data_IF_501911308424
#
_entry.id   IF_501911308424
#
_cell.length_a   1.000
_cell.length_b   1.000
_cell.length_c   1.000
_cell.angle_alpha   90.00
_cell.angle_beta   90.00
_cell.angle_gamma   90.00
#
_symmetry.space_group_name_H-M   'P 1'
#
loop_
_entity.id
_entity.type
_entity.pdbx_description
1 polymer ?
#
# COMPACT_ATOMS: atom_id res chain seq x y z
N UNK A 1 80.88 -12.94 -8.27
CA UNK A 1 80.63 -11.62 -8.72
C UNK A 1 79.35 -11.73 -9.69
N UNK A 2 79.64 -12.24 -10.83
CA UNK A 2 78.21 -12.12 -11.91
C UNK A 2 76.95 -12.56 -11.30
N UNK A 3 76.72 -13.99 -10.44
CA UNK A 3 75.29 -14.55 -9.88
C UNK A 3 74.79 -13.63 -8.65
N UNK A 4 75.38 -12.97 -8.23
CA UNK A 4 74.60 -11.83 -6.94
C UNK A 4 74.01 -10.83 -7.68
N UNK A 5 74.93 -10.00 -8.97
CA UNK A 5 74.24 -9.13 -9.39
C UNK A 5 72.66 -9.33 -10.21
N UNK A 6 72.68 -10.44 -10.66
CA UNK A 6 71.18 -10.73 -11.61
C UNK A 6 70.01 -11.30 -10.17
N UNK A 7 70.46 -11.61 -9.15
CA UNK A 7 69.42 -11.89 -8.17
C UNK A 7 68.88 -10.64 -7.82
N UNK A 8 69.59 -9.69 -7.48
CA UNK A 8 69.43 -7.87 -7.01
C UNK A 8 68.39 -7.52 -8.20
N UNK A 9 68.76 -7.69 -9.41
CA UNK A 9 67.78 -7.03 -10.20
C UNK A 9 66.41 -7.58 -10.76
N UNK A 10 66.30 -9.00 -10.81
CA UNK A 10 65.11 -9.48 -10.22
C UNK A 10 63.93 -9.59 -9.41
N UNK A 11 64.70 -8.95 -8.13
CA UNK A 11 63.96 -8.11 -6.95
C UNK A 11 63.29 -6.79 -6.96
N UNK A 12 64.66 -6.56 -7.57
CA UNK A 12 63.69 -4.99 -7.50
C UNK A 12 62.73 -4.85 -9.13
N UNK A 13 62.64 -6.07 -9.83
CA UNK A 13 61.72 -5.77 -11.00
C UNK A 13 60.40 -6.34 -10.27
N UNK A 14 59.96 -6.89 -9.00
CA UNK A 14 58.80 -7.34 -8.55
C UNK A 14 58.49 -6.26 -7.79
N UNK A 15 59.18 -5.40 -7.18
CA UNK A 15 58.81 -4.23 -6.75
C UNK A 15 57.90 -3.11 -6.92
N UNK A 16 58.50 -3.12 -8.50
CA UNK A 16 57.73 -1.91 -8.95
C UNK A 16 56.42 -2.28 -9.34
N UNK A 17 55.95 -3.10 -9.96
CA UNK A 17 54.81 -4.10 -10.74
C UNK A 17 53.20 -4.18 -9.52
N UNK A 18 53.84 -4.19 -8.39
CA UNK A 18 53.09 -4.79 -7.29
C UNK A 18 51.39 -3.22 -7.54
N UNK A 19 52.03 -2.04 -7.18
CA UNK A 19 51.09 -1.33 -6.72
C UNK A 19 50.26 -0.87 -7.80
N UNK A 20 50.75 -0.97 -8.87
CA UNK A 20 49.91 -0.30 -9.86
C UNK A 20 48.63 -1.16 -10.84
N UNK A 21 48.73 -2.68 -10.35
CA UNK A 21 47.97 -3.67 -10.99
C UNK A 21 46.48 -3.11 -10.05
N UNK A 22 47.13 -2.92 -8.50
CA UNK A 22 45.97 -3.13 -8.31
C UNK A 22 44.77 -1.59 -8.08
N UNK A 23 45.58 -0.95 -8.57
CA UNK A 23 45.16 0.63 -8.81
C UNK A 23 44.07 0.68 -10.25
N UNK A 24 44.71 0.11 -10.87
CA UNK A 24 44.10 -0.16 -12.37
C UNK A 24 42.73 -1.12 -12.32
N UNK A 25 43.01 -2.12 -11.06
CA UNK A 25 41.87 -2.66 -10.74
C UNK A 25 40.58 -2.36 -10.39
N UNK A 26 40.79 -1.53 -9.22
CA UNK A 26 40.40 -0.66 -8.14
C UNK A 26 39.25 0.54 -8.97
N UNK A 27 39.86 1.38 -10.10
CA UNK A 27 39.33 2.33 -11.12
C UNK A 27 38.34 1.80 -12.29
N UNK A 28 38.69 0.54 -12.98
CA UNK A 28 37.20 -0.37 -13.62
C UNK A 28 36.14 -0.88 -12.64
N UNK A 29 36.24 -1.18 -11.37
CA UNK A 29 35.25 -1.99 -10.84
C UNK A 29 34.56 -0.41 -10.38
N UNK A 30 34.93 0.74 -10.02
CA UNK A 30 34.40 2.16 -9.87
C UNK A 30 33.51 2.66 -10.90
N UNK A 31 33.59 2.37 -11.93
CA UNK A 31 33.39 2.67 -13.24
C UNK A 31 32.24 2.20 -13.78
N UNK A 32 31.73 1.17 -13.33
CA UNK A 32 30.68 -0.15 -13.76
C UNK A 32 29.51 0.07 -12.41
N UNK A 33 29.42 0.76 -11.35
CA UNK A 33 28.54 1.34 -10.81
C UNK A 33 27.79 2.64 -11.31
N UNK A 34 26.76 1.89 -12.63
CA UNK A 34 25.93 2.77 -13.16
C UNK A 34 25.14 3.86 -11.31
N UNK A 35 26.12 5.22 -11.51
CA UNK A 35 25.42 6.04 -10.92
C UNK A 35 24.07 6.62 -11.47
N UNK A 36 23.18 5.85 -11.16
CA UNK A 36 21.89 6.43 -11.76
C UNK A 36 21.77 8.32 -10.85
N UNK A 37 21.54 8.78 -12.20
CA UNK A 37 21.58 10.25 -11.78
C UNK A 37 20.31 10.67 -11.37
N UNK A 38 20.45 11.70 -9.78
CA UNK A 38 18.98 12.31 -9.10
C UNK A 38 17.86 12.24 -10.17
N UNK A 39 17.95 12.53 -11.50
CA UNK A 39 16.72 12.48 -12.64
C UNK A 39 16.09 11.45 -13.00
N UNK A 40 17.15 10.49 -13.40
CA UNK A 40 16.88 8.93 -13.46
C UNK A 40 15.77 8.71 -12.35
N UNK A 41 16.39 8.66 -11.17
CA UNK A 41 15.62 7.91 -10.07
C UNK A 41 14.12 8.58 -9.58
N UNK A 42 14.16 10.28 -9.99
CA UNK A 42 12.93 10.59 -10.33
C UNK A 42 11.84 9.77 -11.36
N UNK A 43 12.40 9.87 -12.30
CA UNK A 43 11.86 9.58 -13.86
C UNK A 43 11.27 8.17 -13.47
N UNK A 44 11.91 7.10 -12.64
CA UNK A 44 11.29 5.92 -12.66
C UNK A 44 10.51 5.37 -11.19
N UNK A 45 10.86 6.36 -10.80
CA UNK A 45 9.20 7.11 -9.56
C UNK A 45 8.44 7.42 -10.11
N UNK A 46 7.89 8.08 -10.85
CA UNK A 46 7.21 8.46 -11.72
C UNK A 46 6.41 7.82 -12.56
N UNK A 47 7.26 6.90 -13.31
CA UNK A 47 6.69 5.85 -13.98
C UNK A 47 6.41 4.79 -13.02
N UNK A 48 6.64 4.18 -11.63
CA UNK A 48 6.17 3.72 -11.15
C UNK A 48 4.89 3.89 -10.45
N UNK A 49 4.64 5.17 -10.25
CA UNK A 49 3.77 5.54 -9.58
C UNK A 49 2.17 5.53 -10.44
N UNK A 50 2.86 5.80 -11.98
CA UNK A 50 1.93 6.38 -13.12
C UNK A 50 1.15 4.65 -13.04
N UNK A 51 2.23 3.70 -13.48
CA UNK A 51 1.94 2.21 -13.35
C UNK A 51 0.99 1.61 -12.19
N UNK A 52 1.28 1.86 -10.92
CA UNK A 52 0.39 1.40 -9.81
C UNK A 52 -1.16 2.33 -9.87
N UNK A 53 -1.05 3.68 -10.50
CA UNK A 53 -2.38 4.47 -10.60
C UNK A 53 -3.01 3.33 -11.44
N UNK A 54 -2.67 3.16 -12.08
CA UNK A 54 -3.61 2.07 -13.26
C UNK A 54 -4.06 0.99 -13.15
N UNK A 55 -3.14 0.38 -12.24
CA UNK A 55 -3.41 -1.21 -11.31
C UNK A 55 -5.15 -0.61 -10.37
N UNK A 56 -4.54 0.37 -9.91
CA UNK A 56 -6.31 0.83 -8.99
C UNK A 56 -7.07 1.37 -9.79
N UNK A 57 -6.88 2.03 -10.98
CA UNK A 57 -8.34 2.00 -11.98
C UNK A 57 -9.00 0.88 -12.15
N UNK A 58 -7.92 -0.10 -12.42
CA UNK A 58 -8.07 -1.62 -13.18
C UNK A 58 -9.03 -2.61 -11.78
N UNK A 59 -8.68 -2.42 -10.30
CA UNK A 59 -9.26 -2.81 -9.37
C UNK A 59 -9.95 -2.34 -9.27
N UNK A 60 -10.63 -0.71 -9.04
CA UNK A 60 -11.80 -0.29 -8.66
C UNK A 60 -12.91 -0.60 -9.99
N UNK A 61 -12.56 -0.52 -11.20
CA UNK A 61 -13.11 -0.80 -12.60
C UNK A 61 -13.78 -2.20 -12.10
N UNK A 62 -13.00 -3.28 -12.05
CA UNK A 62 -13.58 -4.13 -11.88
C UNK A 62 -14.67 -4.98 -10.63
N UNK A 63 -14.75 -4.06 -9.57
CA UNK A 63 -15.74 -4.16 -8.65
C UNK A 63 -15.11 -4.95 -7.99
N UNK A 64 -13.71 -5.44 -7.63
CA UNK A 64 -13.44 -6.54 -7.07
C UNK A 64 -12.39 -6.17 -6.57
N UNK A 65 -12.47 -5.47 -5.06
CA UNK A 65 -11.61 -5.18 -4.33
C UNK A 65 -11.41 -5.58 -2.90
N UNK A 66 -10.42 -6.34 -2.53
CA UNK A 66 -10.40 -6.40 -0.57
C UNK A 66 -10.14 -4.55 0.25
N UNK A 67 -10.28 -4.30 0.68
CA UNK A 67 -9.99 -2.93 1.43
C UNK A 67 -9.11 -3.45 2.75
N UNK A 68 -8.27 -2.97 3.42
CA UNK A 68 -7.56 -3.86 4.50
C UNK A 68 -7.26 -2.91 5.34
N UNK A 69 -8.15 -2.42 5.92
CA UNK A 69 -7.74 -1.69 7.51
C UNK A 69 -6.73 -1.56 8.32
N UNK A 70 -6.34 -0.15 8.72
CA UNK A 70 -5.55 0.05 9.67
C UNK A 70 -5.54 0.52 10.97
N UNK A 71 -6.26 1.33 10.86
CA UNK A 71 -7.29 1.85 11.63
C UNK A 71 -8.26 2.76 11.79
N UNK A 72 -9.02 2.57 12.44
CA UNK A 72 -10.83 2.96 13.03
C UNK A 72 -10.88 4.01 13.76
N UNK A 73 -11.70 5.27 13.78
CA UNK A 73 -11.57 6.44 14.18
C UNK A 73 -13.49 6.73 14.28
N UNK A 74 -14.29 6.84 15.00
CA UNK A 74 -15.64 6.99 15.63
C UNK A 74 -15.59 8.36 14.82
N UNK A 75 -16.73 9.10 14.17
CA UNK A 75 -16.85 10.76 13.82
C UNK A 75 -18.05 11.29 14.69
N UNK A 76 -17.97 12.33 14.93
CA UNK A 76 -16.76 13.28 14.41
C UNK A 76 -15.33 13.25 15.17
N UNK A 77 -15.67 12.97 16.35
CA UNK A 77 -14.84 13.18 17.47
C UNK A 77 -13.89 12.24 18.10
N UNK A 78 -14.11 11.02 17.54
CA UNK A 78 -13.56 9.47 18.46
C UNK A 78 -11.86 9.87 18.34
N UNK A 79 -11.52 8.87 19.39
CA UNK A 79 -10.23 8.58 19.19
C UNK A 79 -9.68 7.73 17.93
N UNK A 80 -8.70 8.24 17.62
CA UNK A 80 -8.43 6.98 15.94
C UNK A 80 -7.82 5.53 17.38
N UNK A 81 -7.50 4.55 16.41
CA UNK A 81 -7.42 3.32 17.37
C UNK A 81 -6.20 2.22 16.04
N UNK A 82 -5.43 1.94 16.30
CA UNK A 82 -4.78 1.48 15.30
C UNK A 82 -5.44 -0.46 15.25
N UNK A 83 -5.52 -1.15 14.36
CA UNK A 83 -5.72 -2.16 14.02
C UNK A 83 -4.63 -3.27 13.86
N UNK A 84 -4.52 -3.95 14.84
CA UNK A 84 -3.22 -4.99 14.39
C UNK A 84 -3.78 -6.08 14.00
N UNK A 85 -5.17 -6.99 14.10
CA UNK A 85 -5.44 -7.56 13.51
C UNK A 85 -5.62 -8.39 12.07
N UNK A 86 -4.96 -9.13 11.30
CA UNK A 86 -4.55 -8.72 9.93
C UNK A 86 -5.92 -9.90 9.34
N UNK A 87 -6.88 -9.95 10.39
CA UNK A 87 -8.21 -10.50 10.20
C UNK A 87 -9.10 -9.49 9.89
N UNK A 88 -9.05 -8.40 9.93
CA UNK A 88 -10.12 -7.68 9.81
C UNK A 88 -9.74 -6.72 8.13
N UNK A 89 -11.34 -7.31 7.65
CA UNK A 89 -11.05 -7.10 6.09
C UNK A 89 -12.49 -6.69 5.63
N UNK A 90 -12.70 -5.82 4.25
CA UNK A 90 -14.07 -5.80 3.57
C UNK A 90 -13.47 -6.35 2.09
N UNK A 91 -14.51 -7.23 1.33
CA UNK A 91 -14.39 -7.82 0.23
C UNK A 91 -15.71 -7.16 -0.33
N UNK A 92 -15.12 -6.89 -1.47
CA UNK A 92 -16.13 -6.11 -2.28
C UNK A 92 -16.02 -7.13 -3.89
N UNK A 93 -17.29 -7.72 -4.22
CA UNK A 93 -17.05 -8.95 -5.20
C UNK A 93 -18.38 -9.35 -5.67
N UNK A 94 -18.12 -8.86 -7.14
CA UNK A 94 -19.61 -9.05 -7.66
C UNK A 94 -20.90 -8.86 -7.47
N UNK A 95 -21.31 -7.63 -6.83
CA UNK A 95 -21.86 -7.11 -6.23
C UNK A 95 -22.40 -7.65 -4.97
N UNK A 96 -21.53 -8.57 -4.32
CA UNK A 96 -21.48 -8.99 -2.73
C UNK A 96 -20.38 -8.45 -1.73
N UNK A 97 -20.62 -8.05 -1.02
CA UNK A 97 -20.01 -7.67 0.68
C UNK A 97 -19.63 -8.34 1.43
N UNK A 98 -18.46 -9.04 1.94
CA UNK A 98 -18.11 -9.57 2.60
C UNK A 98 -17.12 -8.88 3.97
N UNK A 99 -17.72 -8.91 5.36
CA UNK A 99 -17.27 -7.65 6.11
C UNK A 99 -17.07 -8.41 7.59
N UNK A 100 -15.36 -8.01 7.94
CA UNK A 100 -15.38 -8.53 9.28
C UNK A 100 -14.35 -6.94 9.84
N UNK A 101 -15.21 -6.32 10.38
CA UNK A 101 -14.53 -4.97 10.65
C UNK A 101 -14.98 -4.64 12.18
N UNK A 102 -14.05 -4.32 13.56
CA UNK A 102 -14.38 -3.55 14.40
C UNK A 102 -15.37 -2.32 14.15
N UNK A 103 -16.41 -2.24 15.07
CA UNK A 103 -17.12 -1.22 14.88
C UNK A 103 -17.82 -0.29 16.03
N UNK A 104 -18.65 0.54 16.25
CA UNK A 104 -19.06 1.29 17.55
C UNK A 104 -20.15 1.58 17.08
N UNK A 105 -21.07 1.35 17.83
CA UNK A 105 -22.19 1.39 17.93
C UNK A 105 -22.81 2.24 19.69
N UNK A 106 -23.85 3.00 19.01
CA UNK A 106 -24.18 4.00 20.44
C UNK A 106 -24.01 5.38 19.85
N UNK A 107 -25.06 6.38 20.10
CA UNK A 107 -24.81 7.98 19.41
C UNK A 107 -24.25 8.77 20.89
N UNK A 108 -24.68 8.32 21.96
CA UNK A 108 -23.51 9.08 23.05
C UNK A 108 -22.62 8.05 23.87
N UNK A 109 -21.19 8.27 24.83
CA UNK A 109 -20.78 7.35 25.29
C UNK A 109 -21.69 6.79 26.85
N UNK A 110 -21.22 5.41 26.98
CA UNK A 110 -20.33 5.23 26.50
C UNK A 110 -20.44 4.25 25.15
N UNK A 111 -19.44 4.16 24.50
CA UNK A 111 -19.96 3.16 22.94
C UNK A 111 -19.80 1.98 23.47
N UNK A 112 -20.47 1.47 22.52
CA UNK A 112 -20.23 -0.63 22.44
C UNK A 112 -19.54 -0.66 21.05
N UNK A 113 -18.32 -1.68 21.85
CA UNK A 113 -17.93 -2.11 20.38
C UNK A 113 -18.14 -3.31 20.01
N UNK A 114 -18.60 -3.60 18.43
CA UNK A 114 -19.05 -5.00 18.32
C UNK A 114 -18.68 -5.27 17.04
N UNK A 115 -18.27 -6.51 16.69
CA UNK A 115 -17.59 -6.87 15.25
C UNK A 115 -18.76 -7.12 14.21
N UNK A 116 -18.85 -6.26 13.33
CA UNK A 116 -19.51 -6.77 12.15
C UNK A 116 -18.77 -8.01 11.27
N UNK A 117 -19.21 -8.84 11.54
CA UNK A 117 -18.95 -10.39 10.98
C UNK A 117 -20.03 -10.75 10.16
N UNK A 118 -20.22 -10.58 8.84
CA UNK A 118 -21.35 -11.29 7.78
C UNK A 118 -21.28 -10.25 6.30
N UNK A 119 -21.63 -11.65 5.62
CA UNK A 119 -21.67 -11.24 4.08
C UNK A 119 -22.94 -11.04 3.51
N UNK A 120 -23.36 -10.74 2.66
CA UNK A 120 -24.55 -10.56 2.12
C UNK A 120 -24.08 -10.74 0.29
N UNK A 121 -24.79 -11.12 -0.44
CA UNK A 121 -25.21 -11.62 -1.78
C UNK A 121 -25.39 -10.03 -2.62
N UNK A 122 -25.93 -9.25 -1.74
CA UNK A 122 -26.61 -8.34 -2.45
C UNK A 122 -26.16 -6.97 -2.13
N UNK A 123 -25.87 -6.06 -2.56
CA UNK A 123 -25.43 -3.87 -2.59
C UNK A 123 -25.78 -3.63 -3.65
N UNK A 124 -26.90 -2.52 -3.19
CA UNK A 124 -27.16 -1.87 -3.86
C UNK A 124 -27.03 -0.38 -3.99
N UNK A 125 -27.43 0.23 -5.03
CA UNK A 125 -26.86 1.95 -5.04
C UNK A 125 -25.45 2.14 -5.36
N UNK A 126 -25.09 1.21 -6.21
CA UNK A 126 -23.44 0.96 -6.49
C UNK A 126 -23.11 2.14 -7.81
N UNK A 127 -22.08 3.40 -7.09
CA UNK A 127 -21.61 4.11 -7.90
C UNK A 127 -20.04 4.36 -7.92
N UNK A 128 -19.43 4.54 -8.72
CA UNK A 128 -17.87 4.66 -8.63
C UNK A 128 -18.22 6.08 -9.62
N UNK A 129 -17.00 7.12 -8.84
CA UNK A 129 -16.80 8.56 -9.53
C UNK A 129 -14.93 8.44 -9.48
N UNK A 130 -14.53 8.76 -10.28
CA UNK A 130 -13.64 9.26 -10.67
C UNK A 130 -13.45 11.16 -9.86
N UNK A 131 -12.30 10.91 -9.43
CA UNK A 131 -11.53 12.43 -8.50
C UNK A 131 -10.47 12.54 -9.09
N UNK A 132 -9.68 14.01 -8.73
CA UNK A 132 -8.34 14.30 -9.82
C UNK A 132 -7.43 13.81 -8.57
N UNK A 133 -7.71 12.79 -7.36
CA UNK A 133 -6.78 12.22 -6.65
C UNK A 133 -6.85 10.57 -6.88
N UNK A 134 -8.60 10.03 -7.07
CA UNK A 134 -8.41 8.75 -7.46
C UNK A 134 -10.11 8.04 -7.53
N UNK A 135 -10.65 7.57 -6.43
CA UNK A 135 -11.88 7.43 -7.06
C UNK A 135 -12.75 7.52 -5.71
N UNK A 136 -13.76 7.69 -5.90
CA UNK A 136 -14.96 7.52 -4.76
C UNK A 136 -15.49 6.31 -5.23
N UNK A 137 -15.69 5.52 -4.66
CA UNK A 137 -17.05 3.90 -4.39
C UNK A 137 -17.84 4.22 -3.25
N UNK A 138 -18.82 4.35 -3.73
CA UNK A 138 -20.63 4.26 -2.68
C UNK A 138 -21.09 3.14 -3.19
N UNK A 139 -21.86 2.48 -2.09
CA UNK A 139 -23.06 1.51 -1.80
C UNK A 139 -23.66 0.92 -0.85
N UNK A 140 -25.17 0.65 -1.12
CA UNK A 140 -25.55 0.80 0.21
C UNK A 140 -25.63 -1.06 0.31
N UNK A 141 -25.90 -1.56 1.78
CA UNK A 141 -25.99 -3.03 2.03
C UNK A 141 -26.68 -3.04 3.33
N UNK A 142 -27.56 -4.34 3.27
CA UNK A 142 -28.47 -4.23 4.13
C UNK A 142 -27.71 -5.80 4.81
N UNK A 143 -27.21 -5.19 6.05
CA UNK A 143 -26.57 -6.46 7.18
C UNK A 143 -27.36 -7.06 8.22
N UNK A 144 -27.31 -8.07 8.46
CA UNK A 144 -28.22 -9.00 9.46
C UNK A 144 -29.59 -8.77 9.41
N UNK A 145 -29.86 -8.58 8.03
CA UNK A 145 -31.42 -8.98 7.44
C UNK A 145 -32.36 -7.29 8.14
N UNK A 146 -31.88 -6.81 8.13
CA UNK A 146 -32.70 -5.89 8.81
C UNK A 146 -32.01 -3.91 9.03
N UNK A 147 -30.66 -4.00 9.05
CA UNK A 147 -29.81 -2.51 9.36
C UNK A 147 -29.57 -2.61 7.86
N UNK A 148 -29.59 -1.23 7.21
CA UNK A 148 -29.02 -0.77 6.03
C UNK A 148 -27.74 0.28 6.64
N UNK A 149 -26.65 -0.03 5.84
CA UNK A 149 -25.36 0.56 5.89
C UNK A 149 -24.94 1.25 4.34
N UNK A 150 -25.00 2.10 4.75
CA UNK A 150 -24.02 3.12 3.72
C UNK A 150 -22.42 2.81 3.34
N UNK A 151 -21.93 2.07 2.80
CA UNK A 151 -20.17 2.10 2.96
C UNK A 151 -19.62 3.37 1.67
N UNK A 152 -18.57 4.29 2.17
CA UNK A 152 -18.23 5.22 0.90
C UNK A 152 -16.47 4.77 1.07
N UNK A 153 -16.32 4.75 0.11
CA UNK A 153 -14.87 4.74 -0.03
C UNK A 153 -14.50 5.92 -0.39
N UNK A 154 -12.94 6.26 -0.17
CA UNK A 154 -12.37 7.15 -0.76
C UNK A 154 -10.90 6.80 -1.26
N UNK A 155 -10.69 6.40 -2.52
CA UNK A 155 -9.71 5.28 -2.91
C UNK A 155 -9.08 6.11 -3.58
N UNK A 156 -6.94 6.46 -3.18
CA UNK A 156 -6.13 7.45 -3.78
C UNK A 156 -5.35 6.65 -4.47
N UNK A 157 -4.96 7.47 -5.72
CA UNK A 157 -4.18 6.56 -6.45
C UNK A 157 -3.03 5.82 -6.32
N UNK A 158 -2.44 6.15 -5.16
CA UNK A 158 -1.42 5.82 -4.68
C UNK A 158 -1.94 3.98 -3.42
N UNK A 159 -2.90 3.63 -3.76
CA UNK A 159 -3.59 2.76 -3.06
C UNK A 159 -4.26 2.44 -1.86
N UNK A 160 -3.80 3.88 -1.27
CA UNK A 160 -4.50 3.90 0.21
C UNK A 160 -6.21 4.56 0.18
N UNK A 161 -6.68 3.87 0.94
CA UNK A 161 -8.05 4.40 1.04
C UNK A 161 -8.64 4.48 2.09
N UNK A 162 -9.92 5.58 2.53
CA UNK A 162 -10.41 5.45 3.47
C UNK A 162 -12.35 4.98 3.18
N UNK A 163 -12.66 4.02 4.09
CA UNK A 163 -13.99 3.74 4.00
C UNK A 163 -14.69 4.20 5.26
N UNK A 164 -15.64 4.96 4.97
CA UNK A 164 -17.16 5.89 5.62
C UNK A 164 -17.68 4.29 5.60
N UNK A 165 -18.52 4.18 7.21
CA UNK A 165 -19.38 3.66 7.18
C UNK A 165 -20.80 3.83 8.13
N UNK A 166 -22.01 4.32 7.47
CA UNK A 166 -22.95 5.31 8.32
C UNK A 166 -23.92 4.35 8.19
N UNK A 167 -24.87 4.31 9.32
CA UNK A 167 -25.92 3.89 9.53
C UNK A 167 -27.10 4.60 10.00
N UNK A 168 -28.45 4.59 9.62
CA UNK A 168 -29.42 5.57 10.29
C UNK A 168 -29.36 5.38 12.10
N UNK A 169 -28.70 4.63 13.06
CA UNK A 169 -28.96 4.73 14.00
C UNK A 169 -27.92 4.78 15.16
N UNK A 170 -26.56 5.05 14.33
CA UNK A 170 -25.34 5.32 15.17
C UNK A 170 -24.48 6.27 14.43
N UNK A 171 -23.41 6.94 14.74
CA UNK A 171 -22.53 7.49 14.37
C UNK A 171 -21.73 7.05 13.18
N UNK A 172 -20.89 7.69 12.24
CA UNK A 172 -20.30 7.04 11.21
C UNK A 172 -19.00 6.70 11.77
N UNK A 173 -18.72 5.47 11.47
CA UNK A 173 -17.57 5.00 11.38
C UNK A 173 -16.43 4.99 10.43
N UNK A 174 -15.17 5.60 11.00
CA UNK A 174 -14.16 5.91 9.78
C UNK A 174 -12.78 4.97 9.43
N UNK A 175 -12.70 4.35 8.56
CA UNK A 175 -11.11 3.10 8.59
C UNK A 175 -10.07 3.85 7.48
N UNK A 176 -9.03 4.09 7.91
CA UNK A 176 -7.95 4.04 6.94
C UNK A 176 -7.28 2.80 6.58
N UNK A 177 -6.68 2.55 5.79
CA UNK A 177 -6.10 1.79 4.75
C UNK A 177 -6.04 1.19 3.90
N UNK A 178 -5.72 0.19 3.10
CA UNK A 178 -5.44 -0.28 1.74
C UNK A 178 -6.41 -0.91 1.21
N UNK A 179 -6.44 -0.96 -0.34
CA UNK A 179 -7.11 -1.61 -1.52
C UNK A 179 -5.83 -2.80 -2.07
N UNK A 180 -6.42 -3.85 -2.00
CA UNK A 180 -5.70 -4.69 -2.83
C UNK A 180 -6.84 -5.51 -4.51
N UNK A 181 -5.70 -6.05 -4.93
CA UNK A 181 -6.94 -7.36 -6.14
C UNK A 181 -7.13 -8.14 -5.17
N UNK A 182 -8.23 -8.83 -5.68
CA UNK A 182 -8.78 -10.11 -5.25
C UNK A 182 -8.18 -11.04 -6.26
N UNK A 183 -7.61 -12.00 -6.26
CA UNK A 183 -7.30 -13.06 -7.00
C UNK A 183 -8.62 -14.35 -7.19
#
# INVERSE_FOLDING_TARGET
MKRLLFITICTLSCILCGPLAHKAAAQTYASDLHHTTHEERAERRAERLAEYAKQIDSIVLSHNFEFNPQSVQLQPAGTLNLLSNANYTVFVWRGSLDICLPYYTGIVPPYRYVLLNTGTPNISDYVTTQTDYGWTVSFKATLYATDEYTFLFEIYSHGGATLTITNTWYNPVQYMGTISQIY
#
